data_IF_958280716990
#
_entry.id   IF_958280716990
#
_cell.length_a   1.000
_cell.length_b   1.000
_cell.length_c   1.000
_cell.angle_alpha   90.00
_cell.angle_beta   90.00
_cell.angle_gamma   90.00
#
_symmetry.space_group_name_H-M   'P 1'
#
loop_
_entity.id
_entity.type
_entity.pdbx_description
1 polymer ?
#
# COMPACT_ATOMS: atom_id res chain seq x y z
N UNK A 1 -3.18 17.81 10.94
CA UNK A 1 -3.87 16.86 11.98
C UNK A 1 -3.16 15.56 11.29
N UNK A 2 -2.62 14.70 12.41
CA UNK A 2 -1.60 12.98 11.67
C UNK A 2 -2.42 12.54 11.18
N UNK A 3 -3.96 11.86 11.40
CA UNK A 3 -4.35 11.34 11.25
C UNK A 3 -5.02 11.33 9.34
N UNK A 4 -5.22 12.61 9.02
CA UNK A 4 -5.57 12.95 7.47
C UNK A 4 -4.49 13.15 7.05
N UNK A 5 -3.39 13.67 6.88
CA UNK A 5 -2.03 13.54 6.38
C UNK A 5 -1.59 12.24 6.14
N UNK A 6 -1.74 11.40 7.20
CA UNK A 6 -1.28 9.86 6.46
C UNK A 6 -2.75 9.04 5.80
N UNK A 7 -3.91 9.49 5.56
CA UNK A 7 -5.07 9.03 4.85
C UNK A 7 -4.48 9.58 3.38
N UNK A 8 -4.20 11.03 3.50
CA UNK A 8 -3.82 11.99 2.33
C UNK A 8 -3.12 11.10 1.42
N UNK A 9 -1.86 10.71 2.30
CA UNK A 9 -0.59 10.13 1.74
C UNK A 9 -0.77 8.95 1.07
N UNK A 10 -1.67 7.78 1.59
CA UNK A 10 -2.43 6.69 1.40
C UNK A 10 -3.11 6.92 -0.02
N UNK A 11 -4.29 7.60 0.09
CA UNK A 11 -4.68 7.92 -0.89
C UNK A 11 -4.33 7.90 -2.14
N UNK A 12 -2.90 9.07 -2.01
CA UNK A 12 -2.25 9.34 -2.99
C UNK A 12 -1.52 8.12 -4.14
N UNK A 13 -1.19 7.56 -2.96
CA UNK A 13 -0.43 6.21 -3.28
C UNK A 13 -1.22 5.09 -4.01
N UNK A 14 -2.62 5.10 -3.68
CA UNK A 14 -3.54 4.43 -4.21
C UNK A 14 -4.27 4.59 -6.01
N UNK A 15 -4.29 5.82 -5.46
CA UNK A 15 -4.30 6.39 -7.24
C UNK A 15 -2.84 6.47 -8.17
N UNK A 16 -2.20 6.42 -8.01
CA UNK A 16 -0.90 5.96 -8.08
C UNK A 16 -0.76 4.31 -8.57
N UNK A 17 -1.29 3.62 -7.52
CA UNK A 17 -1.55 1.96 -7.94
C UNK A 17 -2.47 1.63 -9.19
N UNK A 18 -3.51 2.66 -9.15
CA UNK A 18 -4.72 2.41 -9.32
C UNK A 18 -4.35 3.03 -11.13
N UNK A 19 -3.51 4.21 -11.63
CA UNK A 19 -3.13 4.14 -13.26
C UNK A 19 -1.81 3.04 -12.94
N UNK A 20 -1.31 2.06 -12.33
CA UNK A 20 -0.73 0.97 -12.93
C UNK A 20 -1.72 -0.40 -13.32
N UNK A 21 -2.57 -0.16 -12.21
CA UNK A 21 -3.91 -1.36 -12.52
C UNK A 21 -4.65 -1.29 -13.87
N UNK A 22 -4.72 0.30 -14.57
CA UNK A 22 -5.66 0.87 -15.35
C UNK A 22 -4.65 0.04 -16.92
N UNK A 23 -3.27 0.52 -16.19
CA UNK A 23 -2.07 -0.38 -17.43
C UNK A 23 -2.33 -1.60 -17.54
N UNK A 24 -2.30 -2.38 -16.57
CA UNK A 24 -2.65 -3.57 -16.66
C UNK A 24 -3.89 -3.94 -17.41
N UNK A 25 -4.90 -3.62 -17.16
CA UNK A 25 -6.19 -3.42 -17.90
C UNK A 25 -6.28 -3.16 -19.18
N UNK A 26 -5.79 -2.16 -19.61
CA UNK A 26 -5.39 -2.02 -21.39
C UNK A 26 -4.63 -2.76 -21.73
N UNK A 27 -3.27 -3.14 -21.39
CA UNK A 27 -2.43 -4.14 -21.53
C UNK A 27 -3.59 -5.65 -22.10
N UNK A 28 -3.83 -6.14 -21.15
CA UNK A 28 -5.14 -7.29 -20.74
C UNK A 28 -5.85 -7.42 -22.08
N UNK A 29 -6.82 -5.77 -22.34
CA UNK A 29 -7.61 -5.85 -23.15
C UNK A 29 -7.39 -5.61 -24.66
N UNK A 30 -5.99 -5.12 -25.20
CA UNK A 30 -5.10 -5.34 -26.59
C UNK A 30 -4.86 -6.53 -26.42
N UNK A 31 -4.37 -7.10 -25.74
CA UNK A 31 -3.88 -8.71 -25.55
C UNK A 31 -5.06 -9.26 -26.35
N UNK A 32 -6.53 -9.35 -25.45
CA UNK A 32 -7.69 -10.27 -25.86
C UNK A 32 -8.40 -9.48 -27.21
N UNK A 33 -7.86 -8.33 -27.41
CA UNK A 33 -8.17 -7.78 -29.01
C UNK A 33 -7.06 -8.47 -29.91
N UNK A 34 -6.03 -8.95 -29.86
CA UNK A 34 -4.64 -8.97 -30.64
C UNK A 34 -4.70 -9.52 -32.01
N UNK A 35 -4.43 -9.60 -33.23
CA UNK A 35 -4.70 -10.58 -34.14
C UNK A 35 -4.38 -12.26 -33.83
N UNK A 36 -3.14 -12.11 -33.05
CA UNK A 36 -2.04 -12.98 -32.91
C UNK A 36 -3.01 -13.20 -31.07
N UNK A 37 -4.05 -13.51 -31.30
CA UNK A 37 -5.07 -13.67 -30.06
C UNK A 37 -4.87 -15.51 -29.71
N UNK A 38 -4.23 -15.76 -28.69
CA UNK A 38 -4.19 -17.29 -28.23
C UNK A 38 -2.78 -18.09 -28.84
N UNK A 39 -1.83 -16.85 -29.70
CA UNK A 39 -0.23 -17.40 -29.98
C UNK A 39 0.18 -17.87 -29.05
N UNK A 40 1.41 -18.73 -28.66
CA UNK A 40 1.79 -19.02 -28.00
C UNK A 40 3.15 -18.09 -27.40
N UNK A 41 3.45 -17.01 -28.23
CA UNK A 41 3.75 -15.91 -27.91
C UNK A 41 3.60 -14.65 -26.86
N UNK A 42 2.45 -14.64 -27.03
CA UNK A 42 1.73 -13.78 -26.39
C UNK A 42 1.06 -13.70 -25.32
N UNK A 43 1.15 -14.71 -24.51
CA UNK A 43 1.10 -14.81 -22.48
C UNK A 43 2.77 -13.80 -22.68
N UNK A 44 3.87 -14.31 -23.34
CA UNK A 44 5.26 -13.85 -22.73
C UNK A 44 5.20 -12.14 -23.36
N UNK A 45 5.01 -11.77 -24.12
CA UNK A 45 4.82 -10.51 -24.50
C UNK A 45 3.59 -9.26 -24.00
N UNK A 46 2.63 -9.94 -23.50
CA UNK A 46 2.27 -9.34 -22.21
C UNK A 46 2.92 -9.39 -21.00
N UNK A 47 3.27 -10.36 -20.63
CA UNK A 47 3.99 -10.25 -19.09
C UNK A 47 5.33 -9.20 -19.57
N UNK A 48 5.97 -9.42 -20.58
CA UNK A 48 7.13 -8.44 -20.59
C UNK A 48 6.70 -6.43 -21.02
N UNK A 49 5.55 -6.48 -21.35
CA UNK A 49 5.74 -5.50 -21.25
C UNK A 49 4.63 -4.92 -19.64
N UNK A 50 3.99 -6.16 -19.50
CA UNK A 50 3.34 -5.59 -17.47
C UNK A 50 4.76 -5.13 -16.72
N UNK A 51 6.25 -5.86 -16.62
CA UNK A 51 7.18 -5.97 -16.21
C UNK A 51 7.82 -4.54 -16.31
N UNK A 52 7.66 -3.91 -17.83
CA UNK A 52 7.86 -2.76 -17.87
C UNK A 52 7.49 -1.42 -17.89
N UNK A 53 5.88 -1.72 -17.57
CA UNK A 53 4.95 -0.77 -16.87
C UNK A 53 5.46 -0.94 -15.10
N UNK A 54 5.18 -1.95 -14.70
CA UNK A 54 5.64 -2.61 -13.19
C UNK A 54 7.02 -1.30 -13.13
N UNK A 55 8.45 -1.37 -13.60
CA UNK A 55 9.68 -0.74 -13.39
C UNK A 55 9.42 0.17 -13.55
N UNK A 56 8.64 0.98 -14.26
CA UNK A 56 8.34 2.65 -14.52
C UNK A 56 7.59 3.07 -13.38
N UNK A 57 6.49 2.29 -12.83
CA UNK A 57 5.65 2.26 -11.28
C UNK A 57 7.07 2.40 -10.29
N UNK A 58 7.62 1.47 -9.81
CA UNK A 58 8.46 1.28 -8.96
C UNK A 58 9.40 2.35 -8.65
N UNK A 59 10.00 3.25 -10.51
CA UNK A 59 10.49 4.44 -10.12
C UNK A 59 10.08 5.39 -9.53
N UNK A 60 9.19 5.70 -10.15
CA UNK A 60 8.14 6.99 -9.12
C UNK A 60 7.59 6.84 -8.28
N UNK A 61 7.27 5.86 -7.70
CA UNK A 61 6.48 5.13 -6.57
C UNK A 61 7.80 5.59 -4.96
N UNK A 62 9.37 5.13 -5.79
CA UNK A 62 10.26 4.67 -4.40
C UNK A 62 10.81 6.27 -4.12
N UNK A 63 10.45 7.49 -4.92
CA UNK A 63 10.94 8.52 -4.53
C UNK A 63 9.85 9.30 -4.06
N UNK A 64 8.82 9.40 -3.96
CA UNK A 64 7.73 9.51 -3.92
C UNK A 64 7.23 8.88 -1.74
N UNK A 65 7.55 7.65 -1.99
CA UNK A 65 7.75 6.83 -0.97
C UNK A 65 8.63 7.46 0.46
N UNK A 66 9.78 7.71 -0.48
CA UNK A 66 11.06 8.40 0.40
C UNK A 66 10.92 9.65 0.84
N UNK A 67 9.87 10.32 -0.10
CA UNK A 67 9.95 11.81 0.44
C UNK A 67 8.70 11.65 1.52
N UNK A 68 7.67 10.94 1.52
CA UNK A 68 6.93 11.47 2.36
C UNK A 68 6.98 10.69 3.84
N UNK A 69 7.63 9.54 3.76
CA UNK A 69 8.45 8.62 4.89
C UNK A 69 9.04 9.94 5.36
N UNK A 70 10.13 10.36 4.95
CA UNK A 70 10.71 11.27 5.81
C UNK A 70 9.99 12.51 6.29
N UNK A 71 9.39 13.25 5.38
CA UNK A 71 8.18 13.85 5.98
C UNK A 71 7.34 13.45 6.89
N UNK A 72 6.77 12.86 6.86
CA UNK A 72 5.97 12.09 8.18
C UNK A 72 6.67 11.81 9.64
N UNK A 73 8.16 11.28 9.39
CA UNK A 73 9.05 11.17 10.45
C UNK A 73 9.42 12.74 11.13
N UNK A 74 10.02 13.53 10.27
CA UNK A 74 10.40 14.94 10.69
C UNK A 74 9.08 15.16 11.14
N UNK A 75 7.93 15.29 10.88
CA UNK A 75 6.70 15.95 11.82
C UNK A 75 6.50 14.98 13.20
N UNK A 76 6.96 14.11 13.05
CA UNK A 76 6.94 13.39 14.21
C UNK A 76 7.58 13.28 15.29
N UNK A 77 8.74 13.74 14.85
CA UNK A 77 10.18 14.06 15.20
C UNK A 77 9.70 16.03 16.41
N UNK A 78 9.42 16.48 15.30
CA UNK A 78 9.61 18.05 15.66
C UNK A 78 8.10 18.18 16.61
N UNK A 79 7.25 17.49 16.28
CA UNK A 79 6.07 17.51 17.67
C UNK A 79 6.05 17.08 18.37
N UNK A 80 6.90 16.10 18.75
CA UNK A 80 7.61 15.55 19.90
C UNK A 80 8.20 16.34 21.11
N UNK A 81 9.38 16.92 20.05
CA UNK A 81 10.54 17.60 20.58
C UNK A 81 9.59 18.97 21.12
N UNK A 82 8.57 19.56 20.63
CA UNK A 82 7.89 20.76 20.54
C UNK A 82 6.93 20.68 21.64
N UNK A 83 6.27 19.00 21.91
CA UNK A 83 5.97 18.69 23.27
C UNK A 83 6.46 18.56 24.59
N UNK A 84 7.71 18.14 24.43
CA UNK A 84 9.04 18.67 25.24
C UNK A 84 9.32 19.65 25.86
N UNK A 85 9.13 20.54 24.87
CA UNK A 85 9.45 21.82 25.10
C UNK A 85 11.47 21.93 25.40
N UNK A 86 11.60 20.68 24.61
CA UNK A 86 13.37 20.10 24.60
C UNK A 86 13.82 21.34 23.23
N UNK A 87 15.13 21.83 23.62
CA UNK A 87 16.16 22.68 23.34
C UNK A 87 17.17 21.69 22.31
N UNK A 88 17.26 20.41 22.90
CA UNK A 88 18.43 19.46 22.56
C UNK A 88 18.39 18.83 21.53
N UNK A 89 17.40 18.36 20.66
CA UNK A 89 17.55 17.26 19.44
C UNK A 89 17.04 17.73 18.41
N UNK A 90 17.77 18.52 17.25
CA UNK A 90 17.37 19.20 15.76
C UNK A 90 17.68 18.08 15.14
N UNK A 91 17.76 16.55 15.45
CA UNK A 91 17.83 15.72 14.35
C UNK A 91 16.95 14.48 15.01
N UNK A 92 16.84 13.81 14.00
CA UNK A 92 16.12 12.22 14.05
C UNK A 92 17.33 11.16 14.72
N UNK A 93 17.01 10.74 15.87
CA UNK A 93 17.87 9.33 16.31
C UNK A 93 18.43 8.38 14.98
N UNK A 94 19.74 8.01 14.94
CA UNK A 94 20.24 6.95 14.27
C UNK A 94 19.21 5.83 14.21
N UNK A 95 18.86 4.78 15.25
CA UNK A 95 17.82 4.53 15.05
C UNK A 95 16.60 4.77 14.67
N UNK A 96 16.00 5.98 15.23
CA UNK A 96 14.45 6.10 14.08
C UNK A 96 15.07 6.33 12.22
N UNK A 97 15.97 7.01 12.27
CA UNK A 97 16.35 6.79 10.61
C UNK A 97 16.63 5.08 9.77
N UNK A 98 17.30 4.00 10.96
CA UNK A 98 16.82 2.85 10.22
C UNK A 98 15.88 2.26 9.92
N UNK A 99 14.72 2.70 11.77
CA UNK A 99 13.78 1.95 11.34
C UNK A 99 12.22 2.39 10.21
N UNK A 100 13.18 4.14 9.62
CA UNK A 100 12.33 4.90 8.43
C UNK A 100 12.87 3.72 7.91
N UNK A 101 13.93 3.38 6.94
CA UNK A 101 14.64 2.71 6.07
C UNK A 101 13.78 1.44 5.81
N UNK A 102 13.79 0.43 6.99
CA UNK A 102 13.42 -0.91 7.26
C UNK A 102 11.97 -1.04 6.74
N UNK A 103 11.33 0.09 7.39
CA UNK A 103 9.62 0.18 6.88
C UNK A 103 9.54 0.73 5.55
N UNK A 104 10.20 1.32 4.83
CA UNK A 104 10.38 2.07 3.13
C UNK A 104 10.40 0.26 2.49
N UNK A 105 11.48 -0.53 3.04
CA UNK A 105 11.73 -1.36 2.60
C UNK A 105 10.83 -2.68 2.35
N UNK A 106 10.56 -2.98 3.45
CA UNK A 106 9.23 -3.58 4.01
C UNK A 106 7.49 -3.12 3.01
N UNK A 107 7.20 -1.78 3.01
CA UNK A 107 6.42 -1.62 1.97
C UNK A 107 6.44 -1.93 0.56
N UNK A 108 7.98 -1.35 0.26
CA UNK A 108 8.26 -1.65 -1.32
C UNK A 108 8.51 -3.16 -1.75
N UNK A 109 8.64 -3.78 -0.52
CA UNK A 109 8.47 -5.55 -0.56
C UNK A 109 7.31 -5.79 -0.66
N UNK A 110 6.39 -5.64 -0.06
CA UNK A 110 5.05 -6.00 -0.29
C UNK A 110 4.11 -5.46 -1.41
N UNK A 111 4.75 -4.36 -2.32
CA UNK A 111 4.11 -3.57 -3.49
C UNK A 111 4.56 -4.37 -4.25
N UNK A 112 6.13 -4.95 -4.30
CA UNK A 112 6.03 -5.86 -5.32
C UNK A 112 5.53 -7.51 -5.15
N UNK A 113 5.72 -7.63 -4.21
CA UNK A 113 4.77 -9.11 -4.05
C UNK A 113 3.23 -9.06 -4.49
N UNK A 114 2.41 -7.69 -4.72
CA UNK A 114 1.38 -7.59 -5.23
C UNK A 114 1.07 -7.77 -6.38
N UNK A 115 2.31 -6.26 -6.83
CA UNK A 115 2.32 -6.60 -8.53
C UNK A 115 2.87 -7.70 -9.09
N UNK A 116 3.50 -8.55 -8.57
CA UNK A 116 3.99 -9.81 -9.20
C UNK A 116 2.40 -10.70 -9.14
N UNK A 117 1.79 -10.45 -8.52
CA UNK A 117 0.07 -11.46 -8.01
C UNK A 117 -0.87 -10.80 -9.15
N UNK A 118 -0.35 -9.80 -9.80
CA UNK A 118 -1.39 -8.98 -10.19
C UNK A 118 -1.40 -9.13 -11.58
N UNK A 119 -0.09 -9.24 -12.45
CA UNK A 119 0.70 -9.78 -13.57
C UNK A 119 0.65 -11.08 -13.64
N UNK A 120 0.37 -11.70 -12.60
CA UNK A 120 0.20 -13.36 -12.93
C UNK A 120 -1.03 -13.62 -13.07
N UNK A 121 -1.96 -12.93 -12.26
CA UNK A 121 -3.98 -12.87 -12.13
C UNK A 121 -4.08 -12.50 -13.99
N UNK A 122 -3.68 -11.67 -14.17
CA UNK A 122 -3.66 -11.17 -15.80
C UNK A 122 -3.46 -12.00 -16.87
N UNK A 123 -2.15 -12.83 -16.46
CA UNK A 123 -1.75 -13.65 -17.22
C UNK A 123 -2.86 -15.06 -17.28
N UNK A 124 -2.88 -15.62 -16.26
CA UNK A 124 -4.07 -16.61 -15.61
C UNK A 124 -5.51 -16.70 -16.47
N UNK A 125 -5.81 -15.00 -16.35
CA UNK A 125 -7.33 -14.91 -16.53
C UNK A 125 -7.23 -14.75 -18.27
N UNK A 126 -6.17 -14.35 -19.00
CA UNK A 126 -5.93 -14.47 -20.53
C UNK A 126 -5.78 -15.72 -21.10
N UNK A 127 -5.09 -16.59 -20.02
CA UNK A 127 -5.10 -18.38 -20.88
C UNK A 127 -6.50 -18.55 -20.74
N UNK A 128 -6.94 -18.89 -19.48
CA UNK A 128 -8.65 -19.19 -19.11
C UNK A 128 -9.32 -18.80 -20.55
N UNK A 129 -9.46 -17.95 -20.84
CA UNK A 129 -10.35 -17.00 -22.41
C UNK A 129 -9.72 -17.88 -23.54
N UNK A 130 -8.64 -17.83 -23.47
CA UNK A 130 -7.86 -18.44 -25.22
C UNK A 130 -8.93 -19.82 -24.97
N UNK A 131 -8.45 -20.78 -23.62
CA UNK A 131 -9.14 -22.12 -23.82
C UNK A 131 -10.76 -21.86 -23.92
N UNK A 132 -11.72 -21.26 -23.46
CA UNK A 132 -12.73 -20.56 -22.95
C UNK A 132 -13.17 -20.34 -24.91
N UNK A 133 -12.31 -19.22 -25.39
CA UNK A 133 -12.70 -19.26 -27.19
C UNK A 133 -12.05 -20.12 -27.80
N UNK A 134 -11.42 -21.15 -27.70
CA UNK A 134 -11.16 -22.19 -28.53
C UNK A 134 -12.10 -23.81 -28.45
N UNK A 135 -12.68 -23.50 -27.25
CA UNK A 135 -13.92 -24.43 -26.84
C UNK A 135 -15.36 -23.93 -27.46
N UNK A 136 -15.68 -22.94 -27.42
CA UNK A 136 -16.50 -22.34 -28.60
C UNK A 136 -16.66 -22.49 -30.12
N UNK A 137 -15.28 -22.25 -30.26
CA UNK A 137 -14.75 -22.47 -31.68
C UNK A 137 -15.28 -23.96 -32.33
N UNK A 138 -14.70 -24.95 -31.36
CA UNK A 138 -14.65 -26.15 -31.72
C UNK A 138 -16.30 -26.74 -31.54
N UNK A 139 -16.61 -26.65 -30.49
CA UNK A 139 -18.40 -26.91 -29.95
C UNK A 139 -19.53 -26.03 -31.22
N UNK A 140 -18.73 -24.46 -31.31
CA UNK A 140 -20.23 -24.13 -32.68
C UNK A 140 -19.55 -24.00 -33.92
N UNK A 141 -18.84 -24.98 -34.59
CA UNK A 141 -17.95 -25.36 -35.60
C UNK A 141 -17.93 -23.64 -36.04
N UNK A 142 -17.01 -22.80 -35.55
CA UNK A 142 -16.87 -21.17 -36.11
C UNK A 142 -15.61 -21.21 -35.86
N UNK A 143 -14.63 -20.26 -36.92
CA UNK A 143 -13.76 -19.87 -36.58
C UNK A 143 -13.51 -18.88 -35.75
N UNK A 144 -12.18 -19.43 -35.09
CA UNK A 144 -11.42 -18.48 -33.46
C UNK A 144 -11.82 -17.10 -33.64
N UNK A 145 -11.99 -16.77 -34.79
CA UNK A 145 -12.20 -14.73 -34.46
C UNK A 145 -13.48 -14.30 -34.40
N UNK A 146 -14.41 -15.24 -34.39
CA UNK A 146 -15.87 -15.04 -34.43
C UNK A 146 -16.03 -15.32 -33.67
N UNK A 147 -15.23 -16.94 -32.80
CA UNK A 147 -15.76 -17.40 -31.62
C UNK A 147 -14.94 -16.27 -30.53
N UNK A 148 -13.73 -15.46 -30.31
CA UNK A 148 -13.47 -14.35 -29.69
C UNK A 148 -13.89 -13.29 -29.92
N UNK A 149 -14.82 -12.91 -30.63
CA UNK A 149 -15.85 -11.77 -30.97
C UNK A 149 -17.09 -11.80 -30.15
N UNK A 150 -17.34 -13.35 -30.22
CA UNK A 150 -18.79 -13.66 -29.29
C UNK A 150 -18.43 -13.74 -28.03
N UNK A 151 -17.15 -14.10 -27.39
CA UNK A 151 -16.93 -14.28 -26.33
C UNK A 151 -17.00 -12.67 -25.54
N UNK A 152 -15.96 -11.63 -26.64
CA UNK A 152 -15.95 -10.56 -25.78
C UNK A 152 -17.53 -9.64 -25.37
N UNK A 153 -18.45 -9.77 -26.40
CA UNK A 153 -19.90 -9.61 -26.50
C UNK A 153 -20.50 -9.79 -25.27
N UNK A 154 -20.59 -11.30 -25.58
CA UNK A 154 -21.00 -12.36 -24.07
C UNK A 154 -20.04 -11.79 -22.61
N UNK A 155 -19.06 -11.23 -22.23
CA UNK A 155 -18.40 -11.46 -21.50
C UNK A 155 -17.80 -9.61 -21.59
N UNK A 156 -18.65 -8.28 -21.11
CA UNK A 156 -17.98 -6.94 -21.19
C UNK A 156 -17.34 -6.98 -19.43
N UNK A 157 -16.87 -7.78 -19.06
CA UNK A 157 -16.63 -7.57 -17.79
C UNK A 157 -14.75 -7.25 -17.62
N UNK A 158 -14.40 -6.37 -16.91
CA UNK A 158 -13.27 -5.72 -16.84
C UNK A 158 -12.36 -6.27 -16.34
N UNK A 159 -11.06 -6.83 -16.37
CA UNK A 159 -9.94 -7.13 -15.73
C UNK A 159 -9.82 -6.86 -14.09
N UNK A 160 -10.66 -7.71 -13.22
CA UNK A 160 -10.48 -6.75 -11.66
C UNK A 160 -9.13 -7.53 -11.17
N UNK A 161 -8.96 -6.79 -10.29
CA UNK A 161 -7.85 -6.81 -9.76
C UNK A 161 -7.53 -7.08 -8.28
N UNK A 162 -6.80 -7.91 -7.46
CA UNK A 162 -7.52 -8.20 -6.08
C UNK A 162 -6.41 -8.76 -5.54
N UNK A 163 -6.20 -8.30 -4.22
CA UNK A 163 -5.60 -9.22 -3.14
C UNK A 163 -6.07 -9.89 -2.32
N UNK A 164 -5.47 -11.72 -2.38
CA UNK A 164 -6.11 -12.48 -1.52
C UNK A 164 -5.37 -12.89 0.00
N UNK A 165 -5.85 -12.63 0.78
CA UNK A 165 -5.63 -12.82 2.36
C UNK A 165 -5.36 -14.48 2.35
N UNK A 166 -4.42 -15.04 3.39
CA UNK A 166 -3.96 -16.46 3.62
C UNK A 166 -5.68 -17.81 3.79
N UNK A 167 -6.83 -16.37 4.57
CA UNK A 167 -7.97 -17.47 4.25
C UNK A 167 -8.93 -17.24 2.89
N UNK A 168 -8.31 -16.69 1.75
CA UNK A 168 -9.26 -16.78 0.43
C UNK A 168 -10.11 -15.27 0.62
N UNK A 169 -10.01 -14.37 1.38
CA UNK A 169 -11.09 -13.11 1.06
C UNK A 169 -9.92 -12.20 0.34
N UNK A 170 -11.36 -11.56 -0.44
CA UNK A 170 -10.62 -11.26 -1.41
C UNK A 170 -10.78 -9.16 -1.10
N UNK A 171 -9.76 -8.33 -1.43
CA UNK A 171 -9.74 -7.08 -1.25
C UNK A 171 -8.99 -6.56 -2.39
N UNK A 172 -10.15 -5.39 -2.82
CA UNK A 172 -9.41 -4.65 -4.10
C UNK A 172 -8.24 -4.24 -4.15
N UNK A 173 -7.06 -4.38 -5.24
CA UNK A 173 -5.93 -4.07 -4.98
C UNK A 173 -5.57 -2.50 -4.42
N UNK A 174 -6.46 -1.70 -4.93
CA UNK A 174 -6.65 -0.54 -4.38
C UNK A 174 -7.19 -0.19 -2.85
N UNK A 175 -7.50 -0.68 -2.47
CA UNK A 175 -8.18 -0.54 -1.25
C UNK A 175 -6.76 -1.28 -0.04
N UNK A 176 -6.26 -2.50 -0.86
CA UNK A 176 -5.22 -2.98 0.38
C UNK A 176 -3.69 -2.34 -0.02
N UNK A 177 -3.45 -1.68 -1.21
CA UNK A 177 -2.41 -0.70 -1.56
C UNK A 177 -2.28 0.65 -0.38
N UNK A 178 -3.47 1.10 -0.85
CA UNK A 178 -3.94 2.18 0.54
C UNK A 178 -3.94 1.34 1.81
N UNK A 179 -4.37 0.71 2.51
CA UNK A 179 -4.35 -0.15 3.79
C UNK A 179 -2.61 -0.06 4.08
N UNK A 180 -1.78 -0.93 3.51
CA UNK A 180 -0.47 -0.79 3.75
C UNK A 180 0.78 0.33 3.78
N UNK A 181 0.22 1.14 2.83
CA UNK A 181 0.58 2.82 3.26
C UNK A 181 0.30 3.04 4.27
N UNK A 182 -0.93 3.06 4.91
CA UNK A 182 -1.48 4.24 5.83
C UNK A 182 -0.58 3.62 7.11
N UNK A 183 -0.84 1.90 7.29
CA UNK A 183 -0.11 1.33 7.95
C UNK A 183 1.32 1.59 8.44
N UNK A 184 2.36 1.65 6.90
CA UNK A 184 3.79 2.04 7.35
C UNK A 184 3.88 3.45 8.02
N UNK A 185 3.43 4.54 7.04
CA UNK A 185 3.14 5.93 7.42
C UNK A 185 2.97 5.54 8.82
N UNK A 186 1.74 4.98 9.43
CA UNK A 186 1.46 5.28 11.04
C UNK A 186 2.45 4.51 11.55
N UNK A 187 3.06 3.27 11.33
CA UNK A 187 4.62 2.86 11.76
C UNK A 187 5.30 3.67 11.78
N UNK A 188 5.61 4.47 10.87
CA UNK A 188 6.64 5.42 10.97
C UNK A 188 6.69 6.74 11.97
N UNK A 189 5.46 7.45 11.80
CA UNK A 189 5.14 8.61 12.87
C UNK A 189 5.11 7.82 14.46
N UNK A 190 4.50 6.44 14.68
CA UNK A 190 4.69 6.10 16.09
C UNK A 190 5.85 5.81 16.32
N UNK A 191 6.91 4.97 15.53
CA UNK A 191 8.12 4.64 16.19
C UNK A 191 8.98 5.68 16.57
N UNK A 192 8.97 6.78 15.39
CA UNK A 192 9.88 8.02 15.85
C UNK A 192 9.24 9.06 17.22
N UNK A 193 8.35 9.05 17.76
CA UNK A 193 7.94 9.77 18.73
C UNK A 193 8.25 8.78 19.91
N UNK A 194 8.02 7.50 19.80
CA UNK A 194 8.71 6.42 20.74
C UNK A 194 10.64 6.50 20.91
N UNK A 195 11.01 6.68 20.10
CA UNK A 195 12.41 7.36 20.27
C UNK A 195 12.72 8.76 20.62
N UNK A 196 11.98 9.20 20.15
CA UNK A 196 12.28 10.60 20.74
C UNK A 196 11.82 10.88 22.14
N UNK A 197 10.80 10.14 22.96
CA UNK A 197 9.85 9.68 24.34
C UNK A 197 11.02 8.90 25.00
N UNK A 198 11.90 8.08 24.48
CA UNK A 198 13.29 7.33 25.10
C UNK A 198 14.25 7.48 24.76
N UNK A 199 14.62 8.52 23.75
CA UNK A 199 15.72 9.55 24.12
C UNK A 199 15.61 10.39 25.10
N UNK A 200 14.78 11.06 25.58
CA UNK A 200 14.06 11.77 26.59
C UNK A 200 14.03 11.18 27.89
N UNK A 201 14.31 9.76 28.29
CA UNK A 201 14.50 9.21 29.37
C UNK A 201 12.62 8.55 29.67
N UNK A 202 11.61 9.21 29.07
CA UNK A 202 10.38 9.12 29.39
C UNK A 202 9.77 7.50 29.68
N UNK A 203 9.47 6.65 30.18
CA UNK A 203 8.56 5.57 29.91
C UNK A 203 7.14 5.37 29.09
N UNK A 204 6.55 6.75 29.00
CA UNK A 204 5.01 6.77 28.64
C UNK A 204 4.79 7.48 27.75
N UNK A 205 3.88 6.71 26.51
CA UNK A 205 3.39 7.64 25.55
C UNK A 205 1.63 8.10 25.90
N UNK A 206 1.60 9.03 25.28
CA UNK A 206 -0.13 8.99 24.78
C UNK A 206 -0.36 8.42 23.75
N UNK A 207 -2.30 7.55 23.97
CA UNK A 207 -2.33 7.25 22.77
C UNK A 207 -3.52 8.36 22.52
N UNK A 208 -3.02 8.86 21.13
CA UNK A 208 -3.73 10.06 20.61
C UNK A 208 -5.14 9.83 20.27
N UNK A 209 -6.03 9.79 19.54
CA UNK A 209 -7.34 9.55 18.65
C UNK A 209 -8.07 11.26 18.63
N UNK A 210 -8.04 11.19 16.97
CA UNK A 210 -8.94 11.99 16.02
C UNK A 210 -10.14 11.76 16.50
N UNK A 211 -11.16 12.84 17.08
CA UNK A 211 -12.79 12.58 17.14
C UNK A 211 -13.28 13.86 17.12
N UNK A 212 -14.04 13.88 16.01
CA UNK A 212 -14.56 15.14 15.95
C UNK A 212 -14.21 16.20 14.97
N UNK A 213 -12.62 15.98 14.70
CA UNK A 213 -11.59 17.12 14.26
C UNK A 213 -10.93 17.69 15.77
N UNK A 214 -11.19 17.13 16.80
CA UNK A 214 -10.12 16.90 17.43
C UNK A 214 -9.43 15.90 18.20
N UNK A 215 -7.82 16.56 18.31
CA UNK A 215 -7.08 15.47 18.81
C UNK A 215 -7.26 15.08 20.47
N UNK A 216 -7.84 14.45 21.54
CA UNK A 216 -8.13 13.34 22.39
C UNK A 216 -7.22 12.54 23.10
N UNK A 217 -6.66 12.74 24.24
CA UNK A 217 -6.30 11.55 24.75
C UNK A 217 -6.91 10.34 24.98
N UNK A 218 -6.64 9.40 24.46
CA UNK A 218 -7.71 8.20 24.99
C UNK A 218 -6.83 7.21 25.47
N UNK A 219 -6.14 6.95 25.68
CA UNK A 219 -5.58 5.73 26.99
C UNK A 219 -4.23 7.06 26.90
N UNK A 220 -3.11 5.99 28.47
CA UNK A 220 -1.75 5.90 27.90
C UNK A 220 -1.01 4.42 27.66
N UNK A 221 -0.02 4.38 27.22
CA UNK A 221 0.80 2.96 27.57
C UNK A 221 2.47 3.09 27.67
N UNK A 222 3.00 2.34 28.93
CA UNK A 222 4.61 2.35 28.46
C UNK A 222 4.96 1.84 27.07
N UNK A 223 5.82 2.21 27.12
CA UNK A 223 7.01 2.61 25.80
C UNK A 223 7.34 0.86 25.39
N UNK A 224 7.66 -0.04 26.70
CA UNK A 224 8.10 -1.12 26.78
C UNK A 224 6.88 -2.38 26.18
N UNK A 225 5.55 -1.62 25.89
CA UNK A 225 4.20 -2.34 25.84
C UNK A 225 3.96 -2.17 24.83
N UNK A 226 4.43 -1.29 23.80
CA UNK A 226 4.15 -1.01 22.45
C UNK A 226 3.98 -2.32 21.52
N UNK A 227 4.96 -3.21 21.46
CA UNK A 227 4.66 -4.26 20.21
C UNK A 227 3.38 -4.91 20.93
N UNK A 228 3.11 -5.27 22.11
CA UNK A 228 1.54 -5.94 22.82
C UNK A 228 0.49 -5.19 22.11
N UNK A 229 1.04 -4.31 22.07
CA UNK A 229 -0.99 -2.96 21.97
C UNK A 229 -0.70 -2.50 20.59
N UNK A 230 0.42 -2.32 19.90
CA UNK A 230 0.37 -1.83 18.77
C UNK A 230 -0.80 -2.38 17.61
N UNK A 231 -0.86 -3.21 17.73
CA UNK A 231 -1.95 -4.51 16.30
C UNK A 231 -3.19 -4.25 16.89
N UNK A 232 -3.51 -3.36 18.24
CA UNK A 232 -4.56 -3.13 18.71
C UNK A 232 -5.29 -1.98 18.68
N UNK A 233 -4.34 -0.88 18.69
CA UNK A 233 -4.48 0.53 19.35
C UNK A 233 -4.41 1.28 17.69
N UNK A 234 -3.14 0.67 16.66
CA UNK A 234 -2.94 1.46 15.69
C UNK A 234 -3.00 0.55 14.26
N UNK A 235 -3.89 0.28 14.06
CA UNK A 235 -3.98 -0.25 12.59
C UNK A 235 -4.54 0.55 11.84
N UNK A 236 -5.06 0.44 10.26
CA UNK A 236 -4.86 1.30 9.27
C UNK A 236 -6.21 1.80 8.79
N UNK A 237 -7.25 1.42 9.56
CA UNK A 237 -8.53 1.95 10.11
C UNK A 237 -9.06 2.49 11.05
N UNK A 238 -7.92 3.33 12.24
CA UNK A 238 -7.92 3.83 13.42
C UNK A 238 -7.17 5.17 12.71
N UNK A 239 -7.91 6.22 13.21
CA UNK A 239 -7.36 7.81 13.94
C UNK A 239 -6.54 7.95 15.16
N UNK A 240 -6.37 6.57 15.60
CA UNK A 240 -5.54 6.54 17.23
C UNK A 240 -3.67 6.74 16.80
N UNK A 241 -2.95 7.15 17.16
CA UNK A 241 -1.65 7.67 16.92
C UNK A 241 -1.36 7.64 18.27
N UNK A 242 0.40 7.50 18.06
CA UNK A 242 1.15 8.41 19.47
C UNK A 242 1.81 9.42 19.41
N UNK A 243 1.84 10.66 21.00
CA UNK A 243 2.13 11.61 21.20
C UNK A 243 2.68 11.75 22.20
N UNK A 244 3.54 12.61 23.11
CA UNK A 244 4.28 12.82 24.23
C UNK A 244 3.27 13.10 25.22
N UNK A 245 3.50 11.83 26.05
CA UNK A 245 2.91 12.45 27.64
C UNK A 245 3.01 13.75 28.06
N UNK A 246 2.10 14.57 28.25
CA UNK A 246 2.49 16.01 28.53
C UNK A 246 2.61 15.85 30.02
N UNK A 247 1.69 15.59 30.93
CA UNK A 247 1.81 15.24 32.69
C UNK A 247 3.00 14.38 32.32
N UNK A 248 4.01 13.77 32.13
CA UNK A 248 5.57 13.68 32.59
C UNK A 248 6.14 14.93 32.25
N UNK A 249 6.20 15.81 31.24
CA UNK A 249 7.00 17.04 31.13
C UNK A 249 6.81 18.18 31.68
N UNK A 250 5.75 17.81 33.02
CA UNK A 250 5.86 19.47 34.09
C UNK A 250 6.05 19.32 35.44
N UNK A 251 6.96 18.17 35.81
CA UNK A 251 7.15 17.22 36.71
C UNK A 251 8.71 18.01 36.92
#
# INVERSE_FOLDING_TARGET
MIPHRLSEAADQAARRYDHLAQTFSALYKMALMSAEFGYAGQSQKLFVEAYEAAETYFERDKEAMADIAAEIAENAHRRAIENLQSVDAESLSEAALAHVSETQTYLSNEIAAQVHRDIAHMRFQLQRIVLDVGMIARTRNVNSRAAQMAYVVANPHELELYFVDRRGRRTPTRTFIRSIYRQALLSIHNETTLHVIADHGLEHAAVMKLEDGVEKVIDRININDYAAVRDQLFHPNANSYLDVETDDVSA
#
